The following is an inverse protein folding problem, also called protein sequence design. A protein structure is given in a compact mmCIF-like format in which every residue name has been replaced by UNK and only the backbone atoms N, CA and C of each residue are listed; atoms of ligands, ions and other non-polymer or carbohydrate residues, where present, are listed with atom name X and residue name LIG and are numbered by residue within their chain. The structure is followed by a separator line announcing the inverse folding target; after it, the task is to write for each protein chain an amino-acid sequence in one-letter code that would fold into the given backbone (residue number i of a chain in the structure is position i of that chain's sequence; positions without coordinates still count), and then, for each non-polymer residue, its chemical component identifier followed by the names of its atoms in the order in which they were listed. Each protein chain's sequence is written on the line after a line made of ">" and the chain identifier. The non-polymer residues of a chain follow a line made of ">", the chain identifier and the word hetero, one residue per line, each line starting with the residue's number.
data_IF_099965748344
#
_entry.id   IF_099965748344
#
_cell.length_a   1.000
_cell.length_b   1.000
_cell.length_c   1.000
_cell.angle_alpha   90.00
_cell.angle_beta   90.00
_cell.angle_gamma   90.00
#
_symmetry.space_group_name_H-M   'P 1'
#
loop_
_entity.id
_entity.type
_entity.pdbx_description
1 polymer ?
#
# COMPACT_ATOMS: atom_id res chain seq x y z
N UNK A 1 35.15 3.61 -79.86
CA UNK A 1 33.97 3.84 -79.20
C UNK A 1 34.54 3.10 -77.92
N UNK A 2 33.79 4.29 -77.02
CA UNK A 2 33.65 4.01 -75.73
C UNK A 2 32.55 3.04 -75.48
N UNK A 3 32.55 1.47 -74.68
CA UNK A 3 31.12 1.38 -74.57
C UNK A 3 30.61 1.76 -74.09
N UNK A 4 29.34 2.12 -74.14
CA UNK A 4 28.33 2.09 -73.36
C UNK A 4 28.13 1.06 -72.48
N UNK A 5 28.04 1.76 -71.46
CA UNK A 5 27.91 1.24 -69.75
C UNK A 5 26.37 0.89 -69.54
N UNK A 6 25.86 -0.43 -69.64
CA UNK A 6 25.12 -1.25 -69.50
C UNK A 6 24.26 -0.91 -68.13
N UNK A 7 23.50 0.43 -67.60
CA UNK A 7 23.02 0.96 -66.92
C UNK A 7 21.26 0.06 -66.52
N UNK A 8 21.17 0.00 -67.57
CA UNK A 8 19.85 -1.10 -67.18
C UNK A 8 20.12 -2.44 -66.14
N UNK A 9 20.92 -3.16 -66.93
CA UNK A 9 21.61 -4.39 -66.56
C UNK A 9 22.05 -3.78 -64.63
N UNK A 10 22.70 -2.82 -64.27
CA UNK A 10 23.51 -2.30 -63.02
C UNK A 10 21.86 -1.98 -62.37
N UNK A 11 20.86 -1.57 -62.87
CA UNK A 11 19.62 -0.91 -62.49
C UNK A 11 19.06 -2.92 -61.72
N UNK A 12 18.79 -3.51 -62.85
CA UNK A 12 17.90 -4.87 -62.60
C UNK A 12 19.15 -5.40 -61.11
N UNK A 13 20.46 -5.32 -61.12
CA UNK A 13 21.20 -6.02 -60.12
C UNK A 13 20.95 -5.43 -58.67
N UNK A 14 20.66 -4.06 -58.52
CA UNK A 14 20.26 -3.57 -57.69
C UNK A 14 19.25 -3.83 -57.13
N UNK A 15 17.87 -3.82 -57.62
CA UNK A 15 16.57 -4.17 -57.34
C UNK A 15 16.81 -5.96 -56.92
N UNK A 16 17.18 -6.71 -57.63
CA UNK A 16 17.84 -7.94 -57.01
C UNK A 16 18.10 -7.79 -55.69
N UNK A 17 18.71 -6.98 -55.36
CA UNK A 17 19.62 -7.32 -54.39
C UNK A 17 19.13 -6.09 -53.04
N UNK A 18 18.23 -5.66 -53.40
CA UNK A 18 16.96 -4.45 -52.55
C UNK A 18 15.97 -5.07 -52.70
N UNK A 19 16.26 -6.69 -52.86
CA UNK A 19 14.60 -7.22 -53.51
C UNK A 19 13.47 -6.91 -51.90
N UNK A 20 12.27 -7.01 -52.07
CA UNK A 20 11.04 -6.73 -51.15
C UNK A 20 11.23 -7.93 -49.85
N UNK A 21 11.66 -9.16 -50.23
CA UNK A 21 11.91 -10.04 -49.33
C UNK A 21 12.80 -9.95 -48.26
N UNK A 22 13.82 -8.88 -48.68
CA UNK A 22 15.39 -8.65 -47.84
C UNK A 22 14.67 -7.69 -46.61
N UNK A 23 13.72 -6.75 -47.51
CA UNK A 23 13.09 -5.52 -46.50
C UNK A 23 11.68 -6.44 -45.96
N UNK A 24 11.42 -6.69 -46.13
CA UNK A 24 10.34 -7.68 -45.58
C UNK A 24 11.08 -8.30 -44.39
N UNK A 25 12.00 -9.01 -44.63
CA UNK A 25 13.01 -10.07 -43.10
C UNK A 25 13.07 -9.09 -42.38
N UNK A 26 13.74 -7.82 -42.87
CA UNK A 26 14.41 -7.12 -41.85
C UNK A 26 13.61 -6.25 -40.86
N UNK A 27 12.30 -5.94 -41.63
CA UNK A 27 10.85 -5.43 -40.99
C UNK A 27 10.21 -6.53 -39.98
N UNK A 28 10.24 -7.90 -40.03
CA UNK A 28 10.00 -8.82 -39.55
C UNK A 28 10.28 -9.06 -38.32
N UNK A 29 11.93 -8.77 -38.35
CA UNK A 29 13.04 -9.01 -37.27
C UNK A 29 12.93 -7.44 -36.13
N UNK A 30 12.92 -6.94 -36.96
CA UNK A 30 12.74 -5.10 -36.31
C UNK A 30 11.16 -5.52 -35.68
N UNK A 31 9.76 -5.68 -36.07
CA UNK A 31 8.75 -5.73 -35.33
C UNK A 31 8.83 -6.97 -34.69
N UNK A 32 9.72 -7.90 -34.41
CA UNK A 32 9.21 -8.84 -33.33
C UNK A 32 10.70 -8.77 -32.51
N UNK A 33 11.54 -7.61 -32.50
CA UNK A 33 12.20 -7.10 -31.24
C UNK A 33 11.30 -6.25 -30.34
N UNK A 34 10.60 -5.51 -31.33
CA UNK A 34 9.63 -4.17 -30.72
C UNK A 34 8.52 -4.27 -30.99
N UNK A 35 8.51 -5.88 -30.38
CA UNK A 35 7.02 -5.89 -30.21
C UNK A 35 6.31 -5.74 -28.68
N UNK A 36 5.26 -4.90 -28.99
CA UNK A 36 4.74 -4.89 -27.04
C UNK A 36 5.06 -5.82 -26.55
N UNK A 37 4.55 -7.40 -27.06
CA UNK A 37 4.40 -8.32 -26.71
C UNK A 37 5.66 -9.08 -25.82
N UNK A 38 6.83 -8.23 -26.64
CA UNK A 38 8.16 -9.20 -26.62
C UNK A 38 8.88 -8.28 -24.97
N UNK A 39 8.02 -7.31 -24.38
CA UNK A 39 8.84 -6.50 -23.13
C UNK A 39 7.57 -6.93 -22.05
N UNK A 40 8.32 -8.12 -21.70
CA UNK A 40 7.22 -9.14 -20.27
C UNK A 40 8.12 -8.14 -19.84
N UNK A 41 7.53 -8.45 -18.08
CA UNK A 41 8.24 -7.89 -16.92
C UNK A 41 9.27 -8.20 -16.71
N UNK A 42 9.20 -9.59 -16.98
CA UNK A 42 11.07 -10.37 -16.56
C UNK A 42 11.93 -10.12 -17.43
N UNK A 43 11.56 -9.15 -18.93
CA UNK A 43 12.53 -9.32 -19.46
C UNK A 43 12.94 -7.91 -19.18
N UNK A 44 11.76 -6.81 -18.74
CA UNK A 44 12.21 -5.56 -18.39
C UNK A 44 12.99 -5.24 -16.83
N UNK A 45 12.67 -6.18 -16.40
CA UNK A 45 13.63 -6.56 -14.53
C UNK A 45 15.17 -7.03 -15.13
N UNK A 46 15.26 -8.18 -16.16
CA UNK A 46 16.70 -8.54 -16.61
C UNK A 46 17.00 -7.42 -16.85
N UNK A 47 17.02 -6.75 -18.36
CA UNK A 47 17.41 -5.74 -18.61
C UNK A 47 18.33 -4.53 -17.91
N UNK A 48 17.32 -4.09 -17.18
CA UNK A 48 17.68 -3.62 -16.40
C UNK A 48 18.15 -3.60 -14.48
N UNK A 49 18.56 -4.86 -14.74
CA UNK A 49 18.90 -5.37 -12.83
C UNK A 49 17.81 -4.53 -12.16
N UNK A 50 16.43 -4.78 -12.32
CA UNK A 50 15.81 -3.49 -11.35
C UNK A 50 14.36 -5.22 -11.27
N UNK A 51 13.85 -5.17 -10.21
CA UNK A 51 12.48 -5.58 -10.42
C UNK A 51 11.98 -4.17 -9.98
N UNK A 52 10.81 -4.16 -11.02
CA UNK A 52 9.45 -3.35 -10.41
C UNK A 52 8.78 -3.74 -9.59
N UNK A 53 8.75 -2.98 -8.06
CA UNK A 53 8.01 -2.86 -6.96
C UNK A 53 6.73 -2.74 -7.05
N UNK A 54 5.71 -3.69 -7.19
CA UNK A 54 4.28 -3.04 -7.07
C UNK A 54 3.90 -2.23 -6.79
N UNK A 55 3.24 -0.65 -6.99
CA UNK A 55 2.92 0.38 -6.55
C UNK A 55 1.57 -0.04 -5.43
N UNK A 56 1.74 -1.12 -4.43
CA UNK A 56 1.02 -1.42 -3.62
C UNK A 56 1.02 -0.08 -2.23
N UNK A 57 -0.53 0.37 -2.33
CA UNK A 57 -1.27 1.33 -0.85
C UNK A 57 -2.09 1.05 -1.04
N UNK A 58 -2.66 1.48 0.31
CA UNK A 58 -4.13 1.42 1.09
C UNK A 58 -4.40 2.21 2.11
N UNK A 59 -5.55 3.08 1.92
CA UNK A 59 -5.61 3.91 3.41
C UNK A 59 -7.15 4.16 3.79
N UNK A 60 -7.12 3.57 5.25
CA UNK A 60 -8.32 3.28 5.77
C UNK A 60 -8.91 3.80 7.04
N UNK A 61 -9.86 4.17 7.64
CA UNK A 61 -10.51 4.76 8.71
C UNK A 61 -11.44 4.02 9.35
N UNK A 62 -11.82 4.13 10.75
CA UNK A 62 -12.96 4.46 10.94
C UNK A 62 -13.52 5.15 11.93
N UNK A 63 -14.85 5.93 11.98
CA UNK A 63 -15.21 6.87 12.53
C UNK A 63 -16.19 6.14 13.96
N UNK A 64 -16.30 5.04 13.57
CA UNK A 64 -17.20 4.38 15.45
C UNK A 64 -16.44 4.35 16.59
N UNK A 65 -16.84 4.87 17.59
CA UNK A 65 -16.13 4.30 19.02
C UNK A 65 -15.48 3.09 19.48
N UNK A 66 -14.24 3.30 19.39
CA UNK A 66 -14.25 1.32 20.19
C UNK A 66 -13.41 1.47 20.91
N UNK A 67 -13.93 0.99 22.18
CA UNK A 67 -13.44 0.64 23.44
C UNK A 67 -12.69 -0.73 23.97
N UNK A 68 -12.31 -0.94 24.59
CA UNK A 68 -11.92 -2.51 25.58
C UNK A 68 -11.92 -2.53 26.81
N UNK A 69 -11.94 -3.18 27.34
CA UNK A 69 -12.07 -4.01 28.52
C UNK A 69 -10.82 -3.49 29.18
N UNK A 70 -10.32 -3.16 30.98
CA UNK A 70 -8.73 -2.72 31.43
C UNK A 70 -7.96 -3.97 30.67
N UNK A 71 -6.50 -3.73 30.77
CA UNK A 71 -5.83 -4.67 30.54
C UNK A 71 -6.21 -6.07 29.07
N UNK A 72 -7.08 -5.80 28.56
CA UNK A 72 -7.10 -6.53 27.44
C UNK A 72 -6.67 -6.02 25.75
N UNK A 73 -6.11 -6.89 25.29
CA UNK A 73 -5.45 -6.53 23.88
C UNK A 73 -6.74 -6.71 22.92
N UNK A 74 -7.11 -5.48 22.64
CA UNK A 74 -8.13 -5.36 21.21
C UNK A 74 -7.43 -4.56 20.22
N UNK A 75 -7.79 -5.28 19.15
CA UNK A 75 -7.67 -5.14 18.16
C UNK A 75 -8.30 -3.86 17.13
N UNK A 76 -8.09 -2.66 16.53
CA UNK A 76 -8.24 -1.70 15.85
C UNK A 76 -9.42 -2.10 14.86
N UNK A 77 -10.42 -2.00 14.35
CA UNK A 77 -11.56 -2.03 13.20
C UNK A 77 -11.08 -0.75 12.40
N UNK A 78 -11.12 -1.07 10.88
CA UNK A 78 -11.25 -0.40 9.92
C UNK A 78 -12.37 -0.64 9.00
N UNK A 79 -13.55 0.58 8.96
CA UNK A 79 -14.59 0.02 8.22
C UNK A 79 -14.64 0.55 6.94
N UNK A 80 -14.13 1.66 6.76
CA UNK A 80 -14.25 2.27 5.57
C UNK A 80 -12.66 2.64 4.62
N UNK A 81 -12.52 2.58 3.80
CA UNK A 81 -11.49 2.76 2.73
C UNK A 81 -11.45 4.34 1.90
N UNK A 82 -10.71 4.79 2.10
CA UNK A 82 -9.91 5.81 0.99
C UNK A 82 -10.03 5.73 -0.41
N UNK A 83 -8.96 4.58 -0.57
CA UNK A 83 -8.66 4.66 -1.70
C UNK A 83 -7.27 2.93 -1.19
N UNK A 84 -7.42 2.42 -2.33
CA UNK A 84 -6.28 1.37 -2.38
C UNK A 84 -5.90 0.85 -3.94
N UNK A 85 -4.79 -0.34 -3.72
CA UNK A 85 -4.60 -0.85 -4.74
C UNK A 85 -3.73 -2.07 -4.18
N UNK A 86 -3.80 -3.16 -3.97
CA UNK A 86 -3.59 -4.41 -3.92
C UNK A 86 -3.56 -5.15 -2.29
N UNK A 87 -4.03 -3.64 -1.71
CA UNK A 87 -3.73 -4.15 0.18
C UNK A 87 -5.16 -3.73 0.28
N UNK A 88 -5.98 -4.69 1.42
CA UNK A 88 -7.39 -4.68 1.71
C UNK A 88 -7.84 -4.71 2.95
N UNK A 89 -8.88 -4.33 3.35
CA UNK A 89 -9.24 -4.57 4.55
C UNK A 89 -10.19 -6.20 5.01
N UNK A 90 -9.29 -7.19 5.70
CA UNK A 90 -10.34 -8.20 5.47
C UNK A 90 -10.51 -8.22 6.72
N UNK A 91 -11.53 -9.56 7.23
CA UNK A 91 -11.84 -9.60 8.14
C UNK A 91 -11.51 -10.42 9.24
N UNK A 92 -11.18 -10.51 10.18
CA UNK A 92 -10.65 -11.32 11.48
C UNK A 92 -11.38 -12.85 11.68
N UNK A 93 -11.13 -13.81 12.66
CA UNK A 93 -12.02 -14.90 12.54
C UNK A 93 -13.49 -14.76 13.19
N UNK A 94 -13.47 -13.47 13.89
CA UNK A 94 -14.44 -12.95 14.56
C UNK A 94 -15.27 -11.94 13.36
N UNK A 95 -15.13 -12.16 12.31
CA UNK A 95 -15.87 -11.55 11.31
C UNK A 95 -15.17 -9.61 11.31
N UNK A 96 -14.68 -9.21 12.07
CA UNK A 96 -14.50 -8.01 11.81
C UNK A 96 -13.33 -7.12 11.33
N UNK A 97 -13.31 -6.20 10.51
CA UNK A 97 -12.72 -5.84 9.77
C UNK A 97 -11.40 -5.30 10.11
N UNK A 98 -10.56 -5.74 10.62
CA UNK A 98 -9.34 -5.54 11.18
C UNK A 98 -7.73 -5.86 10.65
N UNK A 99 -8.15 -6.58 9.86
CA UNK A 99 -6.43 -6.73 8.82
C UNK A 99 -6.55 -6.30 7.41
N UNK A 100 -5.57 -5.68 7.89
CA UNK A 100 -4.95 -5.00 6.74
C UNK A 100 -3.49 -6.01 5.84
N UNK A 101 -4.66 -6.33 4.77
CA UNK A 101 -3.79 -7.29 3.84
C UNK A 101 -3.22 -7.15 2.98
N UNK A 102 -1.91 -7.55 2.38
CA UNK A 102 -1.22 -7.15 1.20
C UNK A 102 -1.04 -8.63 0.25
N UNK A 103 -1.85 -8.05 -0.94
CA UNK A 103 -1.57 -8.98 -1.81
C UNK A 103 -0.89 -9.65 -2.03
N UNK A 104 0.26 -8.78 -2.63
CA UNK A 104 2.17 -8.81 -2.74
C UNK A 104 2.89 -8.80 -2.04
N UNK A 105 3.90 -9.76 -1.53
CA UNK A 105 5.20 -9.64 -0.73
C UNK A 105 6.18 -8.45 -0.88
N UNK A 106 6.21 -7.49 -0.20
CA UNK A 106 7.43 -6.48 0.25
C UNK A 106 7.34 -5.70 1.41
N UNK A 107 8.53 -4.79 1.89
CA UNK A 107 9.17 -4.13 2.62
C UNK A 107 7.80 -3.16 2.76
N UNK A 108 6.96 -3.13 3.45
CA UNK A 108 5.74 -2.17 3.62
C UNK A 108 5.51 -1.00 4.83
N UNK A 109 5.80 0.35 4.55
CA UNK A 109 5.79 1.23 5.79
C UNK A 109 4.12 1.74 6.13
N UNK A 110 3.74 0.78 7.17
CA UNK A 110 2.81 0.98 8.11
C UNK A 110 2.54 1.99 9.13
N UNK A 111 1.79 3.50 9.08
CA UNK A 111 1.56 4.42 9.65
C UNK A 111 0.30 4.57 10.07
N UNK A 112 -0.16 4.87 11.53
CA UNK A 112 -1.70 4.59 11.91
C UNK A 112 -1.46 6.13 12.69
N UNK A 113 -2.87 6.45 12.82
CA UNK A 113 -3.06 7.59 13.47
C UNK A 113 -4.40 7.27 14.34
N UNK A 114 -4.10 7.18 15.76
CA UNK A 114 -5.43 6.77 16.53
C UNK A 114 -5.88 7.94 17.21
N UNK A 115 -7.03 8.79 17.52
CA UNK A 115 -7.82 9.33 18.70
C UNK A 115 -8.06 8.87 19.64
N UNK A 116 -7.69 9.41 20.81
CA UNK A 116 -8.11 8.49 21.82
C UNK A 116 -8.95 9.88 22.43
N UNK A 117 -9.98 9.70 23.34
CA UNK A 117 -10.81 10.15 24.44
C UNK A 117 -11.18 9.94 25.96
N UNK A 118 -10.86 10.68 26.72
CA UNK A 118 -10.98 10.03 28.09
C UNK A 118 -11.90 10.91 28.70
N UNK A 119 -13.05 10.41 29.24
CA UNK A 119 -14.36 10.65 30.00
C UNK A 119 -13.89 11.40 32.02
N UNK A 120 -13.10 10.90 32.05
CA UNK A 120 -13.06 10.90 33.59
C UNK A 120 -11.80 12.32 33.74
N UNK A 121 -11.30 12.86 34.24
CA UNK A 121 -10.10 14.06 34.81
C UNK A 121 -8.82 12.70 35.16
N UNK A 122 -8.58 11.80 35.42
CA UNK A 122 -7.52 11.23 35.55
C UNK A 122 -7.03 10.74 34.26
N UNK A 123 -5.37 10.91 34.17
CA UNK A 123 -4.94 9.77 33.21
C UNK A 123 -4.90 8.89 33.04
N UNK A 124 -4.22 8.10 31.41
CA UNK A 124 -4.49 6.42 31.44
C UNK A 124 -3.13 6.73 30.66
N UNK A 125 -2.91 5.41 30.66
CA UNK A 125 -1.82 4.61 29.70
C UNK A 125 -1.94 3.92 29.03
N UNK A 126 -2.38 3.85 27.47
CA UNK A 126 -2.48 3.08 26.88
C UNK A 126 -0.99 2.08 25.89
N UNK A 127 -1.40 1.51 25.44
CA UNK A 127 -0.42 0.57 25.21
C UNK A 127 -0.65 0.46 23.52
N UNK A 128 0.35 0.43 22.52
CA UNK A 128 -0.50 0.27 21.09
C UNK A 128 0.63 -0.60 20.27
N UNK A 129 0.73 -1.74 19.52
CA UNK A 129 1.02 -2.10 19.02
C UNK A 129 1.15 -3.18 17.84
N UNK A 130 1.80 -3.88 17.23
CA UNK A 130 1.32 -4.18 15.78
C UNK A 130 1.51 -6.05 15.76
N UNK A 131 0.52 -6.84 15.52
CA UNK A 131 0.26 -7.84 15.17
C UNK A 131 0.68 -8.32 13.69
N UNK A 132 1.51 -9.33 13.25
CA UNK A 132 1.30 -10.22 11.73
C UNK A 132 1.06 -11.40 11.69
N UNK A 133 0.11 -11.70 11.07
CA UNK A 133 -0.52 -12.85 11.15
C UNK A 133 -0.44 -14.19 12.38
N UNK A 134 -1.52 -13.01 13.32
CA UNK A 134 -1.87 -13.44 14.69
C UNK A 134 -0.51 -13.18 15.88
N UNK A 135 0.49 -13.09 15.47
CA UNK A 135 1.57 -12.93 16.53
C UNK A 135 2.51 -11.18 16.69
N UNK A 136 2.22 -11.63 17.92
CA UNK A 136 3.26 -10.20 18.11
C UNK A 136 4.27 -9.61 17.13
N UNK A 137 4.19 -8.14 16.81
CA UNK A 137 5.11 -8.13 16.05
C UNK A 137 6.51 -7.48 16.87
N UNK A 138 7.33 -7.76 16.91
CA UNK A 138 8.65 -7.76 17.87
C UNK A 138 8.96 -5.99 17.42
N UNK A 139 9.20 -5.16 18.45
CA UNK A 139 9.48 -4.13 18.87
C UNK A 139 8.68 -2.77 18.54
N UNK A 140 7.52 -3.03 18.13
CA UNK A 140 6.45 -2.33 17.74
C UNK A 140 5.22 -1.69 19.08
N UNK A 141 5.37 -1.98 20.50
CA UNK A 141 4.75 -1.38 21.48
C UNK A 141 5.24 -0.06 21.80
N UNK A 142 4.35 0.37 21.94
CA UNK A 142 4.57 1.73 22.55
C UNK A 142 3.51 2.05 23.51
N UNK A 143 4.03 2.81 24.67
CA UNK A 143 3.13 2.81 25.22
C UNK A 143 3.01 4.98 26.02
N UNK A 144 1.80 5.22 25.86
CA UNK A 144 1.64 6.64 25.46
C UNK A 144 0.61 6.87 26.97
N UNK A 145 0.39 8.23 27.66
CA UNK A 145 -0.22 8.99 28.59
C UNK A 145 -1.33 9.37 27.71
N UNK A 146 -2.41 9.20 28.15
CA UNK A 146 -3.32 10.13 27.48
C UNK A 146 -3.82 10.75 28.69
N UNK A 147 -3.94 12.11 28.29
CA UNK A 147 -4.73 12.82 29.74
C UNK A 147 -5.98 12.64 29.77
N UNK A 148 -6.38 13.43 30.71
CA UNK A 148 -7.43 13.42 31.17
C UNK A 148 -8.62 14.20 30.68
N UNK A 149 -10.34 13.86 31.16
CA UNK A 149 -11.16 15.01 30.48
C UNK A 149 -11.13 15.85 29.56
N UNK A 150 -11.37 16.07 28.55
CA UNK A 150 -11.28 17.56 27.60
C UNK A 150 -10.46 17.76 27.00
N UNK A 151 -9.32 16.81 27.05
CA UNK A 151 -8.05 16.89 26.18
C UNK A 151 -8.28 15.80 25.25
N UNK A 152 -7.78 15.95 23.88
CA UNK A 152 -8.09 15.19 22.37
C UNK A 152 -6.57 14.63 22.11
N UNK A 153 -6.24 13.58 22.50
CA UNK A 153 -4.77 12.60 22.77
C UNK A 153 -5.29 12.16 21.04
N UNK A 154 -4.28 12.62 20.54
CA UNK A 154 -3.84 11.33 19.49
C UNK A 154 -2.75 11.52 19.27
N UNK A 155 -2.50 9.50 18.74
CA UNK A 155 -1.16 9.06 18.67
C UNK A 155 -1.21 8.98 17.52
N UNK A 156 0.33 8.69 16.86
CA UNK A 156 0.86 8.40 15.58
C UNK A 156 2.11 8.11 15.40
N UNK A 157 2.09 6.46 14.99
CA UNK A 157 3.98 6.09 14.29
C UNK A 157 3.69 5.42 13.42
N UNK A 158 4.48 4.86 12.87
CA UNK A 158 5.20 3.64 11.61
C UNK A 158 6.10 3.17 11.87
N UNK A 159 5.84 2.12 11.16
CA UNK A 159 6.90 0.73 11.34
C UNK A 159 7.19 -0.03 9.44
N UNK A 160 8.19 -0.30 9.18
CA UNK A 160 8.55 -1.21 8.42
C UNK A 160 8.14 -2.18 8.84
N UNK A 161 7.05 -3.13 8.01
CA UNK A 161 6.86 -4.26 8.16
C UNK A 161 7.20 -4.98 7.13
N UNK A 162 7.91 -6.20 6.84
CA UNK A 162 7.89 -6.75 5.85
C UNK A 162 6.88 -8.04 6.06
N UNK A 163 5.87 -8.39 4.50
CA UNK A 163 4.99 -9.28 4.34
C UNK A 163 5.20 -9.88 3.32
N UNK A 164 4.48 -10.97 3.60
CA UNK A 164 4.82 -12.63 2.08
C UNK A 164 3.51 -12.02 1.52
N UNK A 165 3.06 -12.56 0.26
CA UNK A 165 1.58 -12.50 -0.27
C UNK A 165 0.93 -13.30 0.64
N UNK A 166 -0.48 -12.17 0.53
CA UNK A 166 -1.58 -12.47 1.43
C UNK A 166 -1.13 -12.12 3.01
N UNK A 167 -0.50 -12.13 3.49
CA UNK A 167 0.20 -11.77 4.92
C UNK A 167 -0.66 -10.22 5.12
N UNK A 168 -1.07 -10.68 6.73
CA UNK A 168 -1.54 -9.31 7.32
C UNK A 168 -0.93 -8.55 8.63
N UNK A 169 -1.58 -7.12 8.71
CA UNK A 169 -1.23 -6.72 9.83
C UNK A 169 -2.04 -5.97 10.52
N UNK A 170 -1.98 -6.34 11.77
CA UNK A 170 -3.70 -5.97 12.75
C UNK A 170 -2.91 -5.06 13.81
N UNK A 171 -3.66 -3.83 14.13
CA UNK A 171 -2.97 -2.92 15.34
C UNK A 171 -4.16 -3.14 16.69
N UNK A 172 -3.11 -3.60 17.44
CA UNK A 172 -3.77 -3.65 18.84
C UNK A 172 -3.41 -2.56 19.71
N UNK A 173 -4.46 -2.47 20.39
CA UNK A 173 -3.91 -1.33 21.85
C UNK A 173 -5.01 -1.90 23.19
N UNK A 174 -4.40 -1.82 24.05
CA UNK A 174 -4.84 -1.92 25.86
C UNK A 174 -5.03 -1.13 26.33
N UNK A 175 -5.82 -0.59 27.28
CA UNK A 175 -6.10 0.25 28.13
C UNK A 175 -5.94 0.07 29.67
N UNK A 176 -5.72 1.16 30.45
CA UNK A 176 -5.60 0.86 31.91
C UNK A 176 -6.72 1.59 32.62
N UNK A 177 -7.05 2.25 31.78
CA UNK A 177 -8.88 2.41 32.36
C UNK A 177 -9.94 2.64 31.33
N UNK A 178 -11.12 1.65 32.09
CA UNK A 178 -12.39 2.03 31.04
C UNK A 178 -12.79 3.27 30.47
N UNK A 179 -12.26 3.91 30.97
CA UNK A 179 -13.24 5.38 30.38
C UNK A 179 -12.40 6.13 28.94
N UNK A 180 -11.74 5.22 28.82
CA UNK A 180 -10.84 6.02 27.40
C UNK A 180 -10.98 5.19 26.41
N UNK A 181 -11.13 5.46 25.28
CA UNK A 181 -11.55 4.82 23.93
C UNK A 181 -10.83 5.47 22.68
N UNK A 182 -11.31 5.04 21.35
CA UNK A 182 -11.03 5.56 20.28
C UNK A 182 -12.15 6.05 20.02
N UNK A 183 -12.36 7.51 19.44
CA UNK A 183 -13.36 8.22 19.22
C UNK A 183 -13.18 9.38 18.24
N UNK A 184 -14.21 9.29 17.17
CA UNK A 184 -13.95 11.18 16.19
C UNK A 184 -14.37 11.67 16.90
N UNK A 185 -14.53 12.53 15.99
CA UNK A 185 -14.77 13.89 16.24
C UNK A 185 -15.70 14.51 15.09
N UNK A 186 -16.72 15.14 15.66
CA UNK A 186 -17.32 15.58 14.16
C UNK A 186 -16.96 16.54 13.72
N UNK A 187 -17.98 16.92 12.55
CA UNK A 187 -17.42 18.19 11.95
C UNK A 187 -17.31 19.65 12.61
N UNK A 188 -17.26 20.70 12.06
CA UNK A 188 -17.41 21.81 12.37
C UNK A 188 -17.58 22.87 11.56
N UNK A 189 -18.79 23.73 12.02
CA UNK A 189 -18.96 24.75 10.99
C UNK A 189 -17.85 25.86 10.84
N UNK A 190 -17.46 26.31 12.27
CA UNK A 190 -16.43 27.52 12.23
C UNK A 190 -15.44 27.24 12.67
N UNK A 191 -14.23 27.75 12.13
CA UNK A 191 -14.47 27.59 10.49
C UNK A 191 -14.70 25.97 10.11
N UNK A 192 -15.18 25.74 9.18
CA UNK A 192 -15.66 24.31 8.56
C UNK A 192 -14.90 23.73 8.37
N UNK A 193 -14.32 22.60 9.02
CA UNK A 193 -13.72 21.36 8.61
C UNK A 193 -14.32 20.48 8.75
N UNK A 194 -13.67 19.35 8.04
CA UNK A 194 -14.37 18.11 8.33
C UNK A 194 -14.31 17.15 9.99
N UNK A 195 -14.79 15.94 9.38
CA UNK A 195 -14.81 15.09 11.01
C UNK A 195 -13.29 14.36 11.30
N UNK A 196 -12.76 14.00 12.37
CA UNK A 196 -11.72 13.99 12.56
C UNK A 196 -12.38 11.95 12.92
N UNK A 197 -11.77 11.02 12.04
CA UNK A 197 -11.72 10.04 12.41
C UNK A 197 -11.01 9.77 14.00
N UNK A 198 -11.67 7.85 14.18
CA UNK A 198 -11.35 7.89 15.70
C UNK A 198 -9.72 7.01 15.16
N UNK A 199 -9.91 6.45 13.82
CA UNK A 199 -8.42 5.83 13.39
C UNK A 199 -8.27 5.91 12.03
N UNK A 200 -7.17 6.07 11.54
CA UNK A 200 -6.45 6.03 10.38
C UNK A 200 -5.52 4.99 10.07
N UNK A 201 -5.37 4.27 9.13
CA UNK A 201 -4.01 3.76 8.58
C UNK A 201 -3.86 3.76 7.17
N UNK A 202 -2.48 3.95 7.09
CA UNK A 202 -1.94 4.18 5.60
C UNK A 202 -0.57 3.37 5.50
N UNK A 203 -0.83 2.58 4.49
CA UNK A 203 0.03 1.29 4.42
C UNK A 203 0.65 1.68 2.42
N UNK A 204 2.11 1.71 2.06
CA UNK A 204 2.65 1.50 1.39
C UNK A 204 3.89 1.25 0.86
#
# INVERSE_FOLDING_TARGET
>A
QIPVLDTTSLSQRINLKLNKIDTNYLSNRINQKLSLDSLTANKITNALNYTPVPNDYGNFYDTAKQSTPIATATVVKFNFMNFANNIAITNNTSGLPTRITAKNAGLYNIKYTLQFIKTDPANDEVSIWLRRNSSAYPNTNNTYTILGSGIKNTVSNSFFVALGNDDYVEIYFSLKNVNTSLASVNPQSSPSRPATPAATVSIQ
#
